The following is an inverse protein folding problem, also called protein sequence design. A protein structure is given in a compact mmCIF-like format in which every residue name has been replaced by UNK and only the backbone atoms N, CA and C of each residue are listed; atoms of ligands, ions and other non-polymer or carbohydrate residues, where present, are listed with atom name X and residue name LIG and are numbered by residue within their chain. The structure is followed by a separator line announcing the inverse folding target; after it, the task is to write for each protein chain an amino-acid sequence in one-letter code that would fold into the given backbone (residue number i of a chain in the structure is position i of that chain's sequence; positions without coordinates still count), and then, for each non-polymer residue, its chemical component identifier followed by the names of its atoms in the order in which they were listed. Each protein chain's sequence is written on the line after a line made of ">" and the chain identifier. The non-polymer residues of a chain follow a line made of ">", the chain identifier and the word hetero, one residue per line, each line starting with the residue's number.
data_IF_326429325289
#
_entry.id   IF_326429325289
#
_cell.length_a   1.000
_cell.length_b   1.000
_cell.length_c   1.000
_cell.angle_alpha   90.00
_cell.angle_beta   90.00
_cell.angle_gamma   90.00
#
_symmetry.space_group_name_H-M   'P 1'
#
loop_
_entity.id
_entity.type
_entity.pdbx_description
1 polymer ?
#
# COMPACT_ATOMS: atom_id res chain seq x y z
N UNK A 1 76.41 54.57 -16.98
CA UNK A 1 76.75 53.38 -16.13
C UNK A 1 75.28 52.39 -15.89
N UNK A 2 74.52 51.79 -16.76
CA UNK A 2 73.37 51.45 -16.61
C UNK A 2 73.29 50.02 -16.56
N UNK A 3 72.56 49.32 -15.61
CA UNK A 3 72.32 48.07 -15.15
C UNK A 3 71.34 47.18 -16.24
N UNK A 4 71.40 46.04 -16.79
CA UNK A 4 70.60 45.41 -17.30
C UNK A 4 69.40 44.59 -16.77
N UNK A 5 68.12 45.04 -16.76
CA UNK A 5 67.02 44.09 -16.46
C UNK A 5 66.91 42.68 -17.18
N UNK A 6 66.86 41.68 -16.24
CA UNK A 6 66.29 40.50 -16.62
C UNK A 6 64.56 40.16 -16.71
N UNK A 7 64.11 39.24 -17.88
CA UNK A 7 62.71 39.17 -17.88
C UNK A 7 62.16 37.78 -17.22
N UNK A 8 62.06 38.08 -15.81
CA UNK A 8 60.94 37.15 -15.25
C UNK A 8 60.01 36.44 -15.85
N UNK A 9 59.74 34.98 -16.42
CA UNK A 9 58.80 34.19 -17.07
C UNK A 9 58.20 33.76 -16.13
N UNK A 10 56.74 34.12 -15.54
CA UNK A 10 55.48 33.44 -15.01
C UNK A 10 55.25 32.20 -15.52
N UNK A 11 55.03 30.90 -14.73
CA UNK A 11 54.72 29.83 -15.43
C UNK A 11 53.02 30.13 -14.62
N UNK A 12 52.06 30.39 -15.86
CA UNK A 12 50.80 30.30 -15.34
C UNK A 12 50.36 28.61 -15.11
N UNK A 13 49.70 27.50 -13.69
CA UNK A 13 49.64 26.20 -13.86
C UNK A 13 47.90 26.55 -13.88
N UNK A 14 47.56 26.02 -15.12
CA UNK A 14 45.86 26.52 -15.01
C UNK A 14 45.54 24.68 -14.22
N UNK A 15 45.19 25.05 -13.36
CA UNK A 15 44.01 23.69 -12.07
C UNK A 15 42.80 23.65 -13.17
N UNK A 16 42.85 22.23 -14.14
CA UNK A 16 41.37 21.98 -14.55
C UNK A 16 40.60 21.26 -13.39
N UNK A 17 39.83 21.73 -12.90
CA UNK A 17 38.90 21.30 -11.72
C UNK A 17 37.33 20.56 -13.15
N UNK A 18 38.18 19.32 -12.79
CA UNK A 18 36.98 18.21 -13.67
C UNK A 18 35.36 18.29 -12.55
N UNK A 19 34.47 18.95 -13.80
CA UNK A 19 33.30 18.85 -13.25
C UNK A 19 32.56 17.47 -13.75
N UNK A 20 32.70 16.82 -12.61
CA UNK A 20 31.66 15.19 -12.88
C UNK A 20 30.45 15.78 -12.55
N UNK A 21 29.39 15.59 -13.57
CA UNK A 21 28.19 15.36 -13.24
C UNK A 21 27.56 14.81 -11.94
N UNK A 22 26.79 15.24 -11.15
CA UNK A 22 26.11 14.43 -10.65
C UNK A 22 25.01 14.22 -11.32
N UNK A 23 25.16 12.87 -11.67
CA UNK A 23 23.89 12.21 -12.22
C UNK A 23 22.94 11.98 -10.94
N UNK A 24 21.46 12.77 -11.28
CA UNK A 24 20.25 12.97 -10.49
C UNK A 24 19.70 11.18 -10.34
N UNK A 25 19.72 10.39 -9.74
CA UNK A 25 19.19 9.33 -9.56
C UNK A 25 17.91 9.50 -9.30
N UNK A 26 17.22 9.20 -10.79
CA UNK A 26 15.58 9.04 -10.67
C UNK A 26 15.17 8.24 -9.64
N UNK A 27 14.10 8.61 -9.06
CA UNK A 27 13.36 7.73 -8.34
C UNK A 27 13.08 6.77 -9.22
N UNK A 28 12.84 5.41 -8.98
CA UNK A 28 12.06 3.99 -9.65
C UNK A 28 10.91 4.35 -9.64
N UNK A 29 10.51 4.66 -8.78
CA UNK A 29 8.53 4.59 -8.56
C UNK A 29 8.24 6.02 -8.06
N UNK A 30 6.82 6.49 -8.37
CA UNK A 30 6.34 7.84 -8.47
C UNK A 30 4.85 7.64 -8.00
N UNK A 31 4.76 7.94 -6.86
CA UNK A 31 3.27 7.05 -5.80
C UNK A 31 2.69 8.43 -6.19
N UNK A 32 1.22 8.23 -7.08
CA UNK A 32 0.04 9.08 -7.34
C UNK A 32 -0.95 9.11 -6.12
N UNK A 33 -2.22 9.47 -7.14
CA UNK A 33 -3.28 9.64 -5.82
C UNK A 33 -4.02 8.34 -5.40
N UNK A 34 -4.68 7.96 -4.00
CA UNK A 34 -5.31 6.82 -3.85
C UNK A 34 -6.66 7.19 -3.95
N UNK A 35 -7.33 6.07 -4.59
CA UNK A 35 -8.51 6.21 -4.56
C UNK A 35 -9.56 4.83 -4.05
N UNK A 36 -10.45 5.22 -3.28
CA UNK A 36 -11.29 3.97 -2.92
C UNK A 36 -12.55 4.06 -3.53
N UNK A 37 -12.98 2.61 -3.14
CA UNK A 37 -14.11 1.94 -3.73
C UNK A 37 -15.05 1.15 -2.28
N UNK A 38 -16.05 1.61 -2.03
CA UNK A 38 -17.41 0.42 -0.99
C UNK A 38 -17.62 0.95 -0.05
N UNK A 39 -18.58 0.09 0.62
CA UNK A 39 -19.34 1.02 1.36
C UNK A 39 -18.37 0.38 3.35
N UNK A 40 -16.54 0.04 3.08
CA UNK A 40 -16.24 0.29 4.00
C UNK A 40 -15.24 1.35 4.46
N UNK A 41 -14.94 1.73 2.95
CA UNK A 41 -14.10 2.97 3.02
C UNK A 41 -14.21 3.59 3.53
N UNK A 42 -13.80 4.84 3.90
CA UNK A 42 -13.49 6.19 4.11
C UNK A 42 -14.52 7.29 3.30
N UNK A 43 -15.30 8.02 3.73
CA UNK A 43 -16.35 9.08 2.91
C UNK A 43 -16.30 9.95 1.80
N UNK A 44 -14.66 10.53 2.58
CA UNK A 44 -14.58 12.31 2.20
C UNK A 44 -13.52 12.37 1.35
N UNK A 45 -13.33 13.28 0.15
CA UNK A 45 -12.57 13.14 -0.84
C UNK A 45 -11.25 13.84 -0.43
N UNK A 46 -11.13 14.43 0.45
CA UNK A 46 -9.38 15.11 1.29
C UNK A 46 -9.02 14.11 2.48
N UNK A 47 -9.27 12.82 1.90
CA UNK A 47 -8.53 11.82 2.85
C UNK A 47 -6.82 11.60 3.02
N UNK A 48 -6.20 12.19 1.91
CA UNK A 48 -5.00 11.95 1.82
C UNK A 48 -4.31 13.01 2.77
N UNK A 49 -4.48 13.51 2.96
CA UNK A 49 -4.22 14.53 4.44
C UNK A 49 -4.79 14.39 5.68
N UNK A 50 -5.09 13.37 5.81
CA UNK A 50 -5.64 12.88 6.85
C UNK A 50 -4.95 11.84 8.03
N UNK A 51 -5.23 11.38 9.27
CA UNK A 51 -4.12 10.99 10.23
C UNK A 51 -4.93 8.93 9.20
N UNK A 52 -6.11 8.95 8.96
CA UNK A 52 -6.47 8.03 8.59
C UNK A 52 -6.05 7.48 7.30
N UNK A 53 -4.96 8.04 6.59
CA UNK A 53 -4.35 7.65 4.97
C UNK A 53 -2.85 8.16 5.72
N UNK A 54 -1.95 7.06 5.47
CA UNK A 54 -0.24 7.62 5.59
C UNK A 54 -0.20 7.39 4.51
N UNK A 55 0.35 7.77 3.29
CA UNK A 55 1.59 7.48 2.31
C UNK A 55 2.75 7.82 2.66
N UNK A 56 3.19 7.28 2.28
CA UNK A 56 5.16 7.49 2.15
C UNK A 56 6.02 6.96 0.89
N UNK A 57 7.04 6.83 0.70
CA UNK A 57 7.50 7.07 -0.82
C UNK A 57 7.58 5.96 -1.04
N UNK A 58 7.10 4.59 -0.25
CA UNK A 58 7.33 2.83 -0.60
C UNK A 58 5.78 1.98 0.37
N UNK A 59 5.32 2.73 0.55
CA UNK A 59 4.39 2.22 1.81
C UNK A 59 2.61 3.06 1.75
N UNK A 60 2.06 2.20 1.88
CA UNK A 60 0.26 2.74 2.51
C UNK A 60 -0.19 2.40 3.50
N UNK A 61 -0.75 3.15 4.42
CA UNK A 61 -0.93 2.77 5.50
C UNK A 61 -2.35 3.33 6.10
N UNK A 62 -3.59 2.46 6.30
CA UNK A 62 -5.34 3.39 6.52
C UNK A 62 -6.12 2.61 7.38
N UNK A 63 -6.75 3.60 7.92
CA UNK A 63 -7.53 3.02 8.83
C UNK A 63 -9.08 3.08 8.57
N UNK A 64 -9.96 2.24 7.88
CA UNK A 64 -11.21 2.00 7.81
C UNK A 64 -12.29 2.42 8.86
N UNK A 65 -12.67 3.34 8.73
CA UNK A 65 -13.15 4.02 9.54
C UNK A 65 -14.65 3.36 9.69
N UNK A 66 -15.57 2.74 8.45
CA UNK A 66 -16.39 2.40 8.41
C UNK A 66 -16.76 0.96 7.84
N UNK A 67 -15.49 0.76 8.57
CA UNK A 67 -15.24 -1.06 8.50
C UNK A 67 -15.80 -1.48 9.60
N UNK A 68 -16.93 -1.36 9.97
CA UNK A 68 -17.57 -2.32 11.78
C UNK A 68 -18.83 -2.68 10.95
N UNK A 69 -19.09 -4.31 11.42
CA UNK A 69 -20.35 -4.84 10.74
C UNK A 69 -21.04 -5.32 12.83
N UNK A 70 -22.07 -5.38 13.13
CA UNK A 70 -22.55 -5.44 14.23
C UNK A 70 -23.97 -5.96 14.07
N UNK A 71 -24.62 -6.68 14.75
CA UNK A 71 -25.81 -7.31 14.92
C UNK A 71 -26.08 -6.80 15.96
N UNK A 72 -27.87 -6.35 15.46
CA UNK A 72 -27.97 -5.62 16.55
C UNK A 72 -29.50 -6.70 16.93
N UNK A 73 -29.66 -6.84 18.60
CA UNK A 73 -30.33 -7.58 18.73
C UNK A 73 -31.62 -7.71 18.29
N UNK A 74 -32.23 -8.95 18.32
CA UNK A 74 -33.32 -9.42 17.97
C UNK A 74 -33.73 -10.38 16.37
N UNK A 75 -32.86 -9.82 15.21
CA UNK A 75 -33.08 -10.15 13.42
C UNK A 75 -31.70 -10.85 13.74
N UNK A 76 -32.22 -12.36 12.99
CA UNK A 76 -31.38 -12.71 11.55
C UNK A 76 -30.58 -11.51 10.72
N UNK A 77 -29.28 -11.70 10.87
CA UNK A 77 -28.88 -10.56 9.76
C UNK A 77 -27.67 -10.91 9.17
N UNK A 78 -27.52 -10.81 8.40
CA UNK A 78 -26.64 -11.43 7.36
C UNK A 78 -26.00 -9.58 6.66
N UNK A 79 -24.36 -9.50 7.07
CA UNK A 79 -24.21 -8.20 6.77
C UNK A 79 -22.68 -7.97 6.18
N UNK A 80 -22.09 -7.25 5.35
CA UNK A 80 -21.17 -7.17 4.38
C UNK A 80 -20.70 -5.69 4.30
N UNK A 81 -19.34 -5.48 4.14
CA UNK A 81 -18.79 -4.73 3.86
C UNK A 81 -17.54 -4.88 3.01
N UNK A 82 -16.89 -3.62 2.26
CA UNK A 82 -15.58 -3.64 1.68
C UNK A 82 -15.36 -2.63 1.70
N UNK A 83 -14.04 -2.73 1.41
CA UNK A 83 -13.38 -1.62 0.94
C UNK A 83 -12.20 -1.47 -0.23
N UNK A 84 -12.48 -1.34 -1.68
CA UNK A 84 -11.03 -1.32 -2.72
C UNK A 84 -10.55 -0.55 -2.37
N UNK A 85 -9.31 -0.49 -2.94
CA UNK A 85 -7.94 0.87 -2.84
C UNK A 85 -7.26 0.71 -4.20
N UNK A 86 -6.97 1.72 -4.71
CA UNK A 86 -6.26 2.08 -6.16
C UNK A 86 -5.33 2.82 -5.84
N UNK A 87 -3.90 2.38 -5.65
CA UNK A 87 -3.41 3.55 -5.93
C UNK A 87 -2.52 3.48 -7.37
N UNK A 88 -2.60 4.93 -8.42
CA UNK A 88 -1.66 4.81 -9.02
C UNK A 88 -0.34 4.90 -9.06
N UNK A 89 0.78 4.17 -9.34
CA UNK A 89 2.41 4.25 -9.10
C UNK A 89 2.81 4.34 -10.85
N UNK A 90 3.51 5.40 -11.34
CA UNK A 90 4.38 5.59 -12.33
C UNK A 90 5.31 5.03 -12.25
N UNK A 91 6.28 4.39 -13.04
CA UNK A 91 7.26 2.94 -13.09
C UNK A 91 8.29 3.98 -14.48
N UNK A 92 9.61 4.29 -13.71
CA UNK A 92 10.90 4.68 -14.04
C UNK A 92 10.98 3.36 -15.23
N UNK A 93 11.65 3.32 -16.84
CA UNK A 93 11.60 2.53 -17.52
C UNK A 93 13.04 1.58 -16.76
N UNK A 94 13.15 -0.02 -17.21
CA UNK A 94 13.84 -0.44 -16.30
C UNK A 94 14.03 -0.75 -15.19
N UNK A 95 12.47 -0.41 -14.26
CA UNK A 95 12.10 -0.83 -13.19
C UNK A 95 10.61 -1.72 -13.08
N UNK A 96 10.47 -2.60 -12.13
CA UNK A 96 9.45 -3.22 -12.00
C UNK A 96 8.87 -3.43 -10.73
N UNK A 97 7.72 -3.39 -9.95
CA UNK A 97 7.40 -3.26 -8.59
C UNK A 97 7.03 -4.69 -8.49
N UNK A 98 6.91 -4.83 -6.90
CA UNK A 98 5.26 -5.90 -6.41
C UNK A 98 5.13 -5.44 -5.10
N UNK A 99 4.16 -5.41 -4.24
CA UNK A 99 3.65 -5.84 -2.78
C UNK A 99 4.00 -6.14 -2.54
N UNK A 100 4.73 -6.11 -1.27
CA UNK A 100 4.96 -6.82 -0.03
C UNK A 100 4.06 -6.48 1.27
N UNK A 101 4.48 -7.42 2.27
CA UNK A 101 3.80 -6.97 3.59
C UNK A 101 2.42 -6.39 3.82
N UNK A 102 1.33 -6.71 2.86
CA UNK A 102 0.35 -6.15 2.97
C UNK A 102 -0.52 -7.27 4.09
N UNK A 103 -0.87 -6.15 4.63
CA UNK A 103 -1.69 -6.70 6.22
C UNK A 103 -3.00 -6.15 6.39
N UNK A 104 -4.13 -6.77 6.83
CA UNK A 104 -5.25 -6.70 7.24
C UNK A 104 -5.06 -6.97 8.76
N UNK A 105 -5.46 -5.71 10.21
CA UNK A 105 -5.79 -6.24 11.66
C UNK A 105 -7.11 -6.02 11.75
N UNK A 106 -7.80 -6.90 12.45
CA UNK A 106 -9.37 -6.63 12.73
C UNK A 106 -9.40 -7.72 14.10
N UNK A 107 -10.66 -6.88 15.10
CA UNK A 107 -10.95 -7.75 16.74
C UNK A 107 -12.47 -7.94 15.45
N UNK A 108 -12.65 -8.68 16.68
CA UNK A 108 -13.77 -9.87 16.69
C UNK A 108 -13.76 -10.72 17.43
N UNK A 109 -15.55 -10.27 17.61
CA UNK A 109 -16.36 -10.88 19.15
C UNK A 109 -17.62 -11.65 18.40
N UNK A 110 -17.83 -12.84 18.62
CA UNK A 110 -18.95 -13.69 18.03
C UNK A 110 -19.06 -14.57 18.98
N UNK A 111 -20.72 -14.76 19.62
CA UNK A 111 -21.56 -15.40 20.58
C UNK A 111 -21.63 -16.82 19.43
N UNK A 112 -22.20 -17.60 20.61
CA UNK A 112 -22.72 -19.05 19.66
C UNK A 112 -23.64 -18.81 18.66
N UNK A 113 -23.59 -19.67 17.47
CA UNK A 113 -24.49 -19.31 16.67
C UNK A 113 -24.11 -18.44 15.31
N UNK A 114 -22.82 -17.50 15.91
CA UNK A 114 -22.33 -16.40 14.93
C UNK A 114 -21.19 -17.03 14.23
N UNK A 115 -21.08 -16.39 12.87
CA UNK A 115 -20.03 -16.63 12.15
C UNK A 115 -19.32 -15.68 11.40
N UNK A 116 -18.37 -15.55 11.03
CA UNK A 116 -17.81 -14.48 10.27
C UNK A 116 -16.36 -14.96 9.13
N UNK A 117 -16.32 -14.19 8.85
CA UNK A 117 -15.50 -14.32 7.37
C UNK A 117 -14.76 -12.39 6.94
N UNK A 118 -13.40 -13.00 7.06
CA UNK A 118 -12.80 -11.99 6.37
C UNK A 118 -11.99 -11.98 5.19
N UNK A 119 -11.50 -11.07 4.40
CA UNK A 119 -10.53 -11.53 3.22
C UNK A 119 -9.51 -10.13 3.23
N UNK A 120 -8.60 -10.64 2.77
CA UNK A 120 -7.81 -9.45 2.30
C UNK A 120 -7.02 -9.58 0.74
N UNK A 121 -7.02 -9.40 -0.50
CA UNK A 121 -6.51 -9.15 -1.78
C UNK A 121 -5.86 -8.18 -2.43
N UNK A 122 -4.30 -8.54 -2.37
CA UNK A 122 -3.68 -7.66 -3.42
C UNK A 122 -2.88 -7.87 -4.55
N UNK A 123 -3.23 -7.55 -5.46
CA UNK A 123 -2.44 -7.32 -6.91
C UNK A 123 -2.63 -5.84 -7.81
N UNK A 124 -2.01 -6.00 -9.16
CA UNK A 124 -2.17 -5.18 -9.98
C UNK A 124 -3.75 -5.01 -11.02
N UNK A 125 -4.13 -3.74 -11.15
CA UNK A 125 -5.26 -4.15 -12.54
C UNK A 125 -4.77 -4.88 -13.57
N UNK A 126 -5.87 -5.78 -13.89
CA UNK A 126 -5.50 -6.57 -15.01
C UNK A 126 -4.91 -7.93 -14.87
N UNK A 127 -3.84 -7.72 -13.85
CA UNK A 127 -3.25 -8.63 -13.56
C UNK A 127 -4.13 -9.92 -12.27
N UNK A 128 -2.78 -11.07 -11.96
CA UNK A 128 -3.38 -11.51 -10.85
C UNK A 128 -3.44 -11.18 -9.28
N UNK A 129 -4.33 -11.49 -8.82
CA UNK A 129 -4.46 -11.14 -7.15
C UNK A 129 -3.79 -12.36 -6.43
N UNK A 130 -3.31 -11.77 -5.76
CA UNK A 130 -2.90 -12.96 -4.31
C UNK A 130 -3.89 -12.77 -3.51
N UNK A 131 -4.26 -13.70 -3.01
CA UNK A 131 -5.28 -13.55 -1.74
C UNK A 131 -4.83 -14.26 -0.26
N UNK A 132 -5.74 -13.69 0.87
CA UNK A 132 -5.29 -14.10 2.01
C UNK A 132 -7.02 -14.34 2.71
N UNK A 133 -7.58 -14.89 3.46
CA UNK A 133 -8.58 -15.34 4.14
C UNK A 133 -8.72 -16.04 5.24
N UNK A 134 -9.76 -15.73 5.82
CA UNK A 134 -10.34 -16.68 7.25
C UNK A 134 -11.53 -16.68 7.22
N UNK A 135 -11.74 -17.87 7.92
CA UNK A 135 -13.42 -18.14 8.77
C UNK A 135 -13.42 -18.23 9.70
N UNK A 136 -14.00 -17.30 11.01
CA UNK A 136 -14.21 -17.02 11.89
C UNK A 136 -15.17 -17.84 12.80
N UNK A 137 -14.68 -18.90 13.75
CA UNK A 137 -15.81 -19.61 14.30
C UNK A 137 -16.96 -19.17 15.12
N UNK A 138 -17.56 -19.59 15.64
CA UNK A 138 -18.64 -18.88 16.82
C UNK A 138 -17.68 -18.98 17.95
N UNK A 139 -18.40 -18.01 19.05
CA UNK A 139 -17.51 -18.16 20.59
C UNK A 139 -16.16 -17.79 20.18
N UNK A 140 -16.09 -16.99 19.51
CA UNK A 140 -14.60 -16.34 18.99
C UNK A 140 -14.62 -14.88 19.46
N UNK A 141 -13.65 -14.63 20.27
CA UNK A 141 -13.01 -13.28 20.73
C UNK A 141 -11.57 -12.89 20.32
N UNK A 142 -11.32 -12.50 19.62
CA UNK A 142 -9.66 -12.29 19.17
C UNK A 142 -9.51 -11.01 18.57
N UNK A 143 -8.47 -11.22 18.25
CA UNK A 143 -7.62 -10.31 17.41
C UNK A 143 -7.46 -10.74 16.15
N UNK A 144 -7.50 -10.81 14.89
CA UNK A 144 -6.98 -11.35 13.86
C UNK A 144 -6.13 -10.74 12.77
N UNK A 145 -5.27 -11.42 12.50
CA UNK A 145 -4.63 -10.67 11.56
C UNK A 145 -4.01 -10.98 9.92
N UNK A 146 -4.82 -11.25 8.69
CA UNK A 146 -4.65 -11.18 7.51
C UNK A 146 -3.14 -10.85 7.04
N UNK A 147 -2.40 -11.75 5.92
CA UNK A 147 -1.11 -11.14 6.09
C UNK A 147 -0.93 -11.54 4.62
N UNK A 148 -0.77 -10.69 3.37
CA UNK A 148 0.30 -11.38 2.29
C UNK A 148 1.85 -11.10 2.30
N UNK A 149 2.15 -11.54 2.23
CA UNK A 149 3.76 -11.67 2.04
C UNK A 149 4.41 -10.97 0.84
N UNK A 150 4.05 -11.33 -0.27
CA UNK A 150 4.49 -10.70 -1.55
C UNK A 150 3.36 -10.88 -2.63
N UNK A 151 3.41 -10.25 -4.00
CA UNK A 151 3.14 -10.39 -5.02
C UNK A 151 3.52 -10.74 -6.28
N UNK A 152 3.15 -11.04 -7.13
CA UNK A 152 4.03 -11.47 -8.55
C UNK A 152 4.46 -9.89 -8.57
N UNK A 153 5.47 -9.93 -9.32
CA UNK A 153 6.31 -9.00 -10.13
C UNK A 153 5.33 -7.92 -11.18
N UNK A 154 4.98 -6.64 -11.13
CA UNK A 154 4.55 -6.01 -12.50
C UNK A 154 5.23 -6.16 -14.07
N UNK A 155 4.72 -5.59 -14.80
CA UNK A 155 5.53 -5.42 -16.08
C UNK A 155 6.83 -4.43 -15.56
N UNK A 156 7.74 -4.55 -16.53
CA UNK A 156 8.91 -3.80 -16.65
C UNK A 156 8.92 -2.48 -17.56
N UNK A 157 9.02 -1.44 -16.64
CA UNK A 157 8.87 0.03 -16.96
C UNK A 157 7.20 0.51 -17.53
N UNK A 158 6.32 0.04 -16.65
CA UNK A 158 4.70 0.22 -17.20
C UNK A 158 4.61 0.58 -16.03
N UNK A 159 3.99 1.93 -15.94
CA UNK A 159 2.69 2.50 -15.41
C UNK A 159 1.41 1.46 -14.37
N UNK A 160 1.55 1.15 -13.38
CA UNK A 160 0.34 0.43 -12.79
C UNK A 160 -0.29 1.10 -11.70
N UNK A 161 -1.86 0.17 -11.99
CA UNK A 161 -2.29 0.43 -10.61
C UNK A 161 -2.32 -0.69 -9.31
N UNK A 162 -1.76 -0.02 -8.55
CA UNK A 162 -1.77 -1.20 -7.34
C UNK A 162 -2.80 -1.35 -6.87
N UNK A 163 -3.90 -2.57 -6.35
CA UNK A 163 -5.14 -2.76 -5.69
C UNK A 163 -4.95 -3.38 -4.60
N UNK A 164 -5.66 -3.34 -3.45
CA UNK A 164 -5.78 -4.03 -2.24
C UNK A 164 -7.04 -3.94 -1.98
N UNK A 165 -7.86 -5.03 -1.47
CA UNK A 165 -8.76 -5.02 -1.18
C UNK A 165 -9.68 -6.10 -0.04
N UNK A 166 -9.93 -5.05 0.80
CA UNK A 166 -10.71 -5.78 2.23
C UNK A 166 -12.16 -5.96 2.38
N UNK A 167 -12.38 -7.39 2.67
CA UNK A 167 -14.12 -7.24 2.66
C UNK A 167 -14.59 -8.24 4.32
N UNK A 168 -15.30 -7.81 4.91
CA UNK A 168 -16.00 -9.25 5.50
C UNK A 168 -17.37 -8.86 5.91
N UNK A 169 -17.65 -10.27 6.39
CA UNK A 169 -19.40 -11.15 6.09
C UNK A 169 -18.92 -11.03 7.64
N UNK A 170 -20.53 -10.81 8.29
CA UNK A 170 -20.93 -11.02 9.29
C UNK A 170 -22.29 -12.04 9.22
N UNK A 171 -22.40 -12.99 9.74
CA UNK A 171 -23.86 -13.90 10.19
C UNK A 171 -23.84 -14.06 12.09
N UNK A 172 -25.54 -14.10 12.24
CA UNK A 172 -25.67 -13.79 13.55
C UNK A 172 -27.49 -14.06 13.70
N UNK A 173 -27.59 -15.30 14.70
CA UNK A 173 -28.82 -15.11 14.87
C UNK A 173 -29.85 -14.23 15.33
N UNK A 174 -30.93 -14.43 15.63
CA UNK A 174 -31.99 -13.34 16.32
C UNK A 174 -31.69 -12.48 17.79
N UNK A 175 -30.89 -13.80 18.38
CA UNK A 175 -30.65 -13.77 19.66
C UNK A 175 -29.12 -13.20 20.59
N UNK A 176 -28.32 -13.03 19.49
CA UNK A 176 -26.81 -13.46 19.40
C UNK A 176 -26.59 -12.31 19.12
N UNK A 177 -25.40 -11.42 19.80
CA UNK A 177 -24.72 -10.27 19.69
C UNK A 177 -23.63 -10.80 19.12
N UNK A 178 -22.65 -10.15 17.92
CA UNK A 178 -21.88 -10.67 17.27
C UNK A 178 -21.51 -8.95 16.37
N UNK A 179 -19.98 -8.47 16.47
CA UNK A 179 -19.28 -7.67 16.38
C UNK A 179 -17.65 -8.19 15.55
N UNK A 180 -17.56 -7.20 14.60
CA UNK A 180 -16.37 -7.02 14.05
C UNK A 180 -15.50 -5.54 13.23
N UNK A 181 -14.65 -5.53 13.47
CA UNK A 181 -14.30 -4.29 12.97
C UNK A 181 -12.72 -4.28 12.48
N UNK A 182 -12.30 -3.81 11.12
CA UNK A 182 -10.88 -3.44 10.67
C UNK A 182 -10.83 -2.38 11.02
N UNK A 183 -9.39 -2.39 12.22
CA UNK A 183 -8.38 -1.63 12.78
C UNK A 183 -7.38 -1.22 11.75
N UNK A 184 -6.76 -1.41 10.97
CA UNK A 184 -6.30 -0.90 10.05
C UNK A 184 -5.89 -1.73 8.66
N UNK A 185 -5.13 -1.38 7.63
CA UNK A 185 -4.95 -2.27 6.62
C UNK A 185 -3.61 -1.49 5.90
N UNK A 186 -2.56 -2.58 5.58
CA UNK A 186 -1.20 -1.56 4.67
C UNK A 186 -0.54 -2.32 3.86
N UNK A 187 -0.09 -1.56 3.31
CA UNK A 187 1.11 -2.93 2.34
C UNK A 187 2.44 -1.93 2.11
N UNK A 188 3.10 -2.41 1.90
CA UNK A 188 4.43 -2.08 0.88
C UNK A 188 4.76 -2.22 -0.45
N UNK A 189 5.76 -1.56 -0.81
CA UNK A 189 6.03 -1.80 -2.52
C UNK A 189 7.24 -1.64 -2.22
N UNK A 190 8.07 -2.72 -3.26
CA UNK A 190 9.37 -3.24 -3.25
C UNK A 190 9.66 -2.80 -4.96
N UNK A 191 10.38 -2.25 -5.28
CA UNK A 191 11.13 -2.04 -6.48
C UNK A 191 12.54 -2.74 -6.85
N UNK A 192 12.71 -3.23 -8.01
CA UNK A 192 13.48 -4.01 -8.64
C UNK A 192 14.31 -3.54 -10.16
N UNK A 193 15.09 -3.23 -10.60
CA UNK A 193 15.95 -3.53 -11.76
C UNK A 193 15.25 -4.78 -12.95
N UNK A 194 14.83 -4.33 -14.05
CA UNK A 194 14.11 -5.59 -15.03
C UNK A 194 14.89 -5.33 -16.30
N UNK A 195 14.80 -6.20 -17.46
CA UNK A 195 14.49 -5.87 -18.47
C UNK A 195 13.14 -6.46 -19.33
N UNK A 196 13.14 -5.59 -20.25
CA UNK A 196 12.33 -6.26 -21.31
C UNK A 196 12.21 -7.73 -21.97
N UNK A 197 11.82 -8.71 -21.72
CA UNK A 197 12.11 -9.22 -22.24
C UNK A 197 11.52 -9.43 -23.72
N UNK A 198 12.65 -9.21 -25.06
CA UNK A 198 12.66 -9.17 -26.29
C UNK A 198 11.15 -10.34 -26.60
#
# INVERSE_FOLDING_TARGET
>A
MKRPMKPMIAVFVTLAFGLTPTSFANEPLELGEVKFAGNGCPISDDMEHTTIVRKSANSLSIIPTEMTLMTPDGERTTQRKKCDIALAVSVEDGYQLRIVNTKLQAFVSLDTNSAASISLDAGFSGGAFTKAGEKLPSDTTDNTELAIEKTPWSDCGKDVIVRAKASMILRSDQTQTAYMRVNGMSFKIESQACSTAD
#
